data_IF_375424618942
#
_entry.id   IF_375424618942
#
_cell.length_a   1.000
_cell.length_b   1.000
_cell.length_c   1.000
_cell.angle_alpha   90.00
_cell.angle_beta   90.00
_cell.angle_gamma   90.00
#
_symmetry.space_group_name_H-M   'P 1'
#
loop_
_entity.id
_entity.type
_entity.pdbx_description
1 polymer ?
#
# COMPACT_ATOMS: atom_id res chain seq x y z
N UNK A 1 -26.37 22.39 -41.63
CA UNK A 1 -25.88 20.88 -41.63
C UNK A 1 -24.40 20.65 -42.12
N UNK A 2 -23.66 20.76 -40.91
CA UNK A 2 -22.05 20.30 -41.23
C UNK A 2 -21.59 19.53 -40.21
N UNK A 3 -21.48 18.32 -40.71
CA UNK A 3 -20.93 17.38 -39.87
C UNK A 3 -19.23 17.38 -40.16
N UNK A 4 -18.47 18.05 -39.04
CA UNK A 4 -17.24 17.82 -38.45
C UNK A 4 -17.00 16.24 -37.94
N UNK A 5 -15.73 15.74 -38.60
CA UNK A 5 -15.37 14.53 -38.06
C UNK A 5 -14.97 14.54 -36.46
N UNK A 6 -15.06 13.52 -36.18
CA UNK A 6 -14.62 12.85 -34.77
C UNK A 6 -13.44 12.58 -34.49
N UNK A 7 -12.96 13.40 -33.80
CA UNK A 7 -11.18 12.79 -33.58
C UNK A 7 -10.59 11.53 -32.77
N UNK A 8 -10.04 10.82 -33.63
CA UNK A 8 -9.77 9.89 -33.00
C UNK A 8 -8.40 9.83 -31.96
N UNK A 9 -8.64 9.30 -31.08
CA UNK A 9 -7.44 9.26 -30.13
C UNK A 9 -6.78 8.22 -30.64
N UNK A 10 -5.22 8.62 -30.76
CA UNK A 10 -4.37 7.61 -31.12
C UNK A 10 -3.89 6.57 -30.31
N UNK A 11 -4.31 5.40 -30.11
CA UNK A 11 -3.92 4.38 -28.61
C UNK A 11 -2.43 3.76 -29.78
N UNK A 12 -1.21 4.73 -28.86
CA UNK A 12 -0.10 4.45 -28.67
C UNK A 12 0.03 2.48 -28.30
N UNK A 13 -0.09 1.97 -29.25
CA UNK A 13 -0.02 0.70 -29.05
C UNK A 13 1.96 -0.25 -29.20
N UNK A 14 2.87 0.44 -28.11
CA UNK A 14 3.87 -0.30 -27.70
C UNK A 14 4.09 -1.32 -27.50
N UNK A 15 4.39 -2.55 -28.96
CA UNK A 15 4.47 -3.74 -28.31
C UNK A 15 5.60 -3.78 -27.76
N UNK A 16 6.36 -4.43 -26.74
CA UNK A 16 7.73 -4.48 -26.36
C UNK A 16 8.11 -5.40 -27.44
N UNK A 17 9.24 -5.21 -28.02
CA UNK A 17 10.24 -5.64 -28.56
C UNK A 17 11.15 -6.47 -28.12
N UNK A 18 10.89 -8.10 -27.83
CA UNK A 18 12.31 -9.16 -27.16
C UNK A 18 13.53 -8.58 -27.08
N UNK A 19 14.47 -8.29 -26.28
CA UNK A 19 15.53 -7.75 -26.56
C UNK A 19 16.35 -8.48 -24.86
N UNK A 20 16.66 -9.28 -25.24
CA UNK A 20 17.67 -9.78 -23.36
C UNK A 20 18.35 -8.75 -23.05
N UNK A 21 17.29 -7.99 -22.39
CA UNK A 21 17.64 -6.93 -21.44
C UNK A 21 17.17 -6.74 -20.18
N UNK A 22 18.09 -6.31 -19.24
CA UNK A 22 17.54 -6.07 -17.92
C UNK A 22 16.52 -4.65 -18.06
N UNK A 23 15.12 -5.14 -18.12
CA UNK A 23 14.10 -4.28 -18.33
C UNK A 23 14.61 -2.84 -17.25
N UNK A 24 14.74 -1.78 -17.32
CA UNK A 24 14.62 -0.29 -16.63
C UNK A 24 13.18 -0.19 -16.08
N UNK A 25 13.25 0.05 -14.98
CA UNK A 25 12.33 0.70 -13.94
C UNK A 25 11.35 1.38 -15.25
N UNK A 26 9.85 1.48 -15.01
CA UNK A 26 8.81 2.55 -15.60
C UNK A 26 8.75 3.58 -14.78
N UNK A 27 8.92 4.46 -14.73
CA UNK A 27 7.88 5.92 -13.70
C UNK A 27 6.66 6.35 -14.71
N UNK A 28 6.12 6.63 -13.61
CA UNK A 28 4.54 7.31 -14.34
C UNK A 28 3.88 8.01 -12.89
N UNK A 29 2.98 8.80 -13.39
CA UNK A 29 1.83 9.75 -12.69
C UNK A 29 0.71 8.32 -13.14
N UNK A 30 0.17 7.54 -12.35
CA UNK A 30 -1.27 7.32 -12.31
C UNK A 30 -2.86 8.38 -12.25
N UNK A 31 -3.63 8.21 -12.36
CA UNK A 31 -4.68 9.29 -11.98
C UNK A 31 -5.35 8.35 -11.10
N UNK A 32 -6.22 8.80 -10.09
CA UNK A 32 -7.38 8.04 -8.97
C UNK A 32 -8.38 8.49 -9.75
N UNK A 33 -9.77 8.19 -9.44
CA UNK A 33 -11.28 8.31 -9.51
C UNK A 33 -11.00 9.57 -8.86
N UNK A 34 -10.82 10.20 -8.51
CA UNK A 34 -10.72 11.38 -7.76
C UNK A 34 -10.14 12.53 -8.12
N UNK A 35 -9.21 12.38 -9.12
CA UNK A 35 -8.29 13.15 -9.98
C UNK A 35 -7.18 13.55 -9.62
N UNK A 36 -6.59 12.66 -8.13
CA UNK A 36 -5.03 12.95 -7.67
C UNK A 36 -4.41 12.10 -8.61
N UNK A 37 -3.24 12.92 -9.43
CA UNK A 37 -2.47 12.41 -9.72
C UNK A 37 -0.70 11.79 -8.82
N UNK A 38 -0.50 10.47 -8.97
CA UNK A 38 0.32 9.72 -7.93
C UNK A 38 1.37 8.84 -8.82
N UNK A 39 2.11 9.70 -8.25
CA UNK A 39 3.95 9.56 -8.63
C UNK A 39 4.23 7.69 -8.18
N UNK A 40 4.13 6.75 -9.69
CA UNK A 40 4.18 5.34 -9.63
C UNK A 40 5.89 4.95 -9.92
N UNK A 41 6.71 4.02 -9.85
CA UNK A 41 7.25 3.27 -10.47
C UNK A 41 6.97 1.57 -10.54
N UNK A 42 7.32 0.73 -12.17
CA UNK A 42 7.30 -0.35 -12.22
C UNK A 42 8.44 -0.82 -11.99
N UNK A 43 8.87 -1.75 -11.36
CA UNK A 43 10.12 -2.68 -11.46
C UNK A 43 9.96 -3.90 -11.40
N UNK A 44 10.23 -4.40 -13.06
CA UNK A 44 10.46 -5.83 -13.33
C UNK A 44 11.01 -7.08 -12.87
N UNK A 45 10.61 -7.76 -12.84
CA UNK A 45 10.88 -9.19 -12.11
C UNK A 45 12.99 -9.37 -12.32
N UNK A 46 13.25 -9.34 -11.25
CA UNK A 46 14.91 -9.29 -11.09
C UNK A 46 15.29 -10.50 -11.64
N UNK A 47 14.86 -11.40 -11.37
CA UNK A 47 14.95 -13.32 -11.75
C UNK A 47 14.21 -13.30 -13.38
N UNK A 48 14.79 -13.77 -14.73
CA UNK A 48 13.91 -14.43 -16.07
C UNK A 48 13.19 -15.25 -15.68
N UNK A 49 11.86 -15.02 -16.14
CA UNK A 49 10.81 -16.21 -16.30
C UNK A 49 11.55 -17.41 -16.46
N UNK A 50 11.42 -18.82 -15.54
CA UNK A 50 11.88 -20.10 -16.23
C UNK A 50 10.57 -20.67 -17.31
N UNK A 51 10.97 -20.98 -18.14
CA UNK A 51 9.70 -21.12 -19.32
C UNK A 51 9.11 -22.33 -18.23
N UNK A 52 9.47 -23.47 -17.60
CA UNK A 52 9.48 -24.48 -16.86
C UNK A 52 8.36 -24.15 -15.78
N UNK A 53 8.93 -22.98 -15.17
CA UNK A 53 7.42 -21.95 -13.88
C UNK A 53 6.63 -21.12 -14.08
N UNK A 54 5.18 -21.35 -14.84
CA UNK A 54 4.69 -20.66 -15.23
C UNK A 54 4.08 -19.34 -14.70
N UNK A 55 4.72 -19.44 -13.45
CA UNK A 55 3.91 -18.36 -11.99
C UNK A 55 4.95 -16.83 -11.77
N UNK A 56 6.25 -17.11 -12.32
CA UNK A 56 6.74 -15.45 -11.90
C UNK A 56 6.84 -14.26 -12.58
N UNK A 57 6.13 -14.72 -13.68
CA UNK A 57 6.31 -13.36 -14.74
C UNK A 57 5.18 -13.07 -14.65
N UNK A 58 3.86 -14.20 -14.07
CA UNK A 58 2.37 -12.88 -13.94
C UNK A 58 2.38 -12.44 -12.83
N UNK A 59 3.22 -12.88 -12.04
CA UNK A 59 3.19 -12.46 -10.41
C UNK A 59 3.20 -10.54 -10.44
N UNK A 60 3.05 -9.67 -9.72
CA UNK A 60 3.18 -8.47 -9.15
C UNK A 60 2.71 -7.71 -7.74
N UNK A 61 3.83 -7.57 -6.64
CA UNK A 61 3.51 -7.01 -5.97
C UNK A 61 3.53 -5.01 -6.10
N UNK A 62 2.57 -4.90 -5.54
CA UNK A 62 1.74 -3.63 -5.36
C UNK A 62 2.23 -3.27 -3.91
N UNK A 63 3.01 -2.49 -3.67
CA UNK A 63 3.80 -2.17 -2.70
C UNK A 63 3.25 -0.41 -1.93
N UNK A 64 2.58 -0.54 -1.03
CA UNK A 64 2.13 0.13 0.16
C UNK A 64 3.28 0.61 1.32
N UNK A 65 3.70 1.96 0.75
CA UNK A 65 4.91 2.28 1.53
C UNK A 65 3.82 3.01 3.43
N UNK A 66 4.70 3.17 4.66
CA UNK A 66 4.25 3.76 5.98
C UNK A 66 4.18 5.31 5.35
N UNK A 67 3.17 5.73 6.45
CA UNK A 67 3.40 7.30 6.61
C UNK A 67 4.44 8.12 6.44
N UNK A 68 4.55 9.13 5.98
CA UNK A 68 5.92 9.75 5.27
C UNK A 68 7.04 9.07 4.48
N UNK A 69 6.62 7.92 4.11
CA UNK A 69 7.07 7.36 3.02
C UNK A 69 6.99 7.74 1.30
N UNK A 70 7.73 7.47 0.81
CA UNK A 70 7.52 7.71 -0.60
C UNK A 70 8.21 6.88 -1.35
N UNK A 71 8.12 6.30 -3.20
CA UNK A 71 9.24 5.90 -3.91
C UNK A 71 10.35 5.65 -4.00
N UNK A 72 11.04 7.12 -3.43
CA UNK A 72 12.15 7.53 -3.71
C UNK A 72 13.17 7.09 -2.36
N UNK A 73 12.39 6.76 -0.99
CA UNK A 73 13.20 6.34 0.03
C UNK A 73 13.63 5.00 -0.04
N UNK A 74 14.99 5.26 1.23
CA UNK A 74 15.73 4.14 0.72
C UNK A 74 15.16 2.78 1.19
N UNK A 75 14.61 2.77 2.65
CA UNK A 75 13.47 1.72 2.97
C UNK A 75 12.79 1.03 1.68
N UNK A 76 12.31 1.47 1.49
CA UNK A 76 11.25 1.55 0.28
C UNK A 76 11.85 0.58 -0.78
N UNK A 77 12.85 1.22 -1.12
CA UNK A 77 13.70 0.46 -2.24
C UNK A 77 14.26 -0.43 -1.61
N UNK A 78 14.47 -0.83 -0.60
CA UNK A 78 14.92 -1.98 -0.41
C UNK A 78 13.98 -2.77 -0.16
N UNK A 79 12.67 -3.13 -0.08
CA UNK A 79 11.12 -3.61 0.05
C UNK A 79 11.08 -4.03 -1.33
N UNK A 80 11.51 -3.12 -2.63
CA UNK A 80 11.81 -3.33 -3.93
C UNK A 80 12.29 -4.47 -3.95
N UNK A 81 13.78 -4.34 -3.88
CA UNK A 81 14.94 -5.29 -4.06
C UNK A 81 14.60 -6.50 -3.64
N UNK A 82 13.98 -6.93 -2.60
CA UNK A 82 13.87 -7.73 -1.51
C UNK A 82 12.46 -8.41 -2.44
N UNK A 83 11.72 -8.20 -2.72
CA UNK A 83 10.07 -8.64 -3.52
C UNK A 83 10.52 -8.90 -5.56
N UNK A 84 11.48 -8.02 -5.76
CA UNK A 84 11.42 -8.01 -7.28
C UNK A 84 12.21 -9.20 -7.33
N UNK A 85 12.65 -10.09 -6.62
CA UNK A 85 13.45 -11.54 -6.67
C UNK A 85 12.04 -12.98 -7.00
N UNK A 86 11.15 -12.25 -6.23
CA UNK A 86 9.62 -13.04 -6.29
C UNK A 86 8.80 -12.71 -7.85
N UNK A 87 8.96 -11.52 -7.77
CA UNK A 87 7.70 -11.16 -9.23
C UNK A 87 8.35 -9.15 -9.51
N UNK A 88 7.82 -9.05 -10.63
CA UNK A 88 7.38 -7.53 -10.67
C UNK A 88 7.16 -6.86 -9.46
N UNK A 89 7.30 -5.55 -9.50
CA UNK A 89 6.81 -4.60 -8.23
C UNK A 89 6.29 -3.67 -8.71
N UNK A 90 5.35 -2.73 -8.64
CA UNK A 90 4.45 -1.92 -9.12
C UNK A 90 4.68 -0.59 -6.82
N UNK A 91 5.69 -0.19 -7.28
CA UNK A 91 5.68 1.30 -5.99
C UNK A 91 4.75 2.80 -6.30
N UNK A 92 4.04 2.78 -5.40
CA UNK A 92 4.12 4.26 -5.59
C UNK A 92 3.89 5.17 -4.24
N UNK A 93 3.88 6.60 -4.62
CA UNK A 93 3.97 7.37 -3.14
C UNK A 93 2.46 8.23 -3.01
N UNK A 94 2.12 7.44 -2.00
CA UNK A 94 0.45 8.00 -1.62
C UNK A 94 0.30 9.49 -2.03
N UNK A 95 -0.67 9.85 -1.96
CA UNK A 95 -1.57 11.22 -2.20
C UNK A 95 -0.85 11.90 -0.90
N UNK A 96 -0.16 13.29 -1.19
CA UNK A 96 0.48 13.84 -0.52
C UNK A 96 1.87 13.82 -0.20
N UNK A 97 2.50 12.84 -0.27
CA UNK A 97 3.75 12.37 -0.29
C UNK A 97 4.42 12.38 -1.53
N UNK A 98 5.86 12.43 -1.33
CA UNK A 98 7.19 12.62 -2.29
C UNK A 98 6.83 13.58 -3.69
N UNK A 99 6.16 13.23 -4.84
CA UNK A 99 5.82 14.12 -5.97
C UNK A 99 4.07 14.07 -6.19
N UNK A 100 3.61 12.76 -5.80
CA UNK A 100 2.20 12.54 -5.79
C UNK A 100 1.56 14.16 -5.39
N UNK A 101 0.36 14.18 -6.13
CA UNK A 101 -0.40 15.21 -5.74
C UNK A 101 -1.62 15.39 -4.46
N UNK A 102 -2.57 15.87 -4.28
CA UNK A 102 -3.68 15.68 -3.36
C UNK A 102 -2.71 16.35 -2.00
N UNK A 103 -3.80 15.55 -0.90
CA UNK A 103 -3.29 15.78 0.75
C UNK A 103 -3.28 14.18 1.75
N UNK A 104 -2.37 13.61 2.05
CA UNK A 104 -2.49 12.40 3.27
C UNK A 104 -3.92 12.91 3.90
N UNK A 105 -5.01 11.68 3.69
CA UNK A 105 -5.72 11.90 5.06
C UNK A 105 -5.78 10.42 5.92
N UNK A 106 -4.27 10.16 5.67
CA UNK A 106 -4.17 9.05 6.71
C UNK A 106 -4.29 7.67 7.01
N UNK A 107 -4.64 7.35 5.69
CA UNK A 107 -4.93 6.16 4.90
C UNK A 107 -6.78 6.00 4.92
N UNK A 108 -7.06 6.86 4.99
CA UNK A 108 -8.98 7.08 4.49
C UNK A 108 -8.81 6.69 3.01
N UNK A 109 -8.40 7.79 2.38
CA UNK A 109 -8.89 7.84 0.81
C UNK A 109 -7.65 7.47 -0.21
N UNK A 110 -6.54 7.07 0.56
CA UNK A 110 -5.45 6.25 -0.13
C UNK A 110 -5.62 4.94 -0.35
N UNK A 111 -6.61 4.53 -0.38
CA UNK A 111 -7.05 3.26 -0.71
C UNK A 111 -7.35 3.84 -2.64
N UNK A 112 -7.94 4.95 -2.84
CA UNK A 112 -7.92 4.66 -4.01
C UNK A 112 -6.77 5.22 -4.63
N UNK A 113 -5.54 5.99 -4.28
CA UNK A 113 -4.17 5.63 -5.03
C UNK A 113 -3.63 4.30 -5.17
N UNK A 114 -4.09 3.34 -4.20
CA UNK A 114 -3.50 1.57 -3.88
C UNK A 114 -4.13 1.04 -5.14
N UNK A 115 -5.83 1.40 -5.50
CA UNK A 115 -6.95 0.71 -6.57
C UNK A 115 -6.06 1.32 -8.20
N UNK A 116 -6.31 2.49 -8.05
CA UNK A 116 -5.43 2.74 -9.14
C UNK A 116 -3.93 2.17 -9.43
N UNK A 117 -2.88 1.53 -8.31
CA UNK A 117 -1.84 1.05 -8.75
C UNK A 117 -2.11 -0.47 -8.91
N UNK A 118 -3.31 -1.04 -8.76
CA UNK A 118 -3.71 -2.56 -8.79
C UNK A 118 -4.25 -2.53 -10.01
N UNK A 119 -4.96 -1.62 -10.34
CA UNK A 119 -5.29 -1.51 -12.14
C UNK A 119 -4.07 -1.21 -13.04
N UNK A 120 -3.60 -0.33 -12.89
CA UNK A 120 -2.11 -0.13 -13.52
C UNK A 120 -1.36 -1.74 -13.62
N UNK A 121 -1.14 -2.25 -12.60
CA UNK A 121 -0.94 -3.54 -12.49
C UNK A 121 -1.23 -4.64 -13.38
N UNK A 122 -2.75 -4.70 -13.66
CA UNK A 122 -3.07 -5.36 -14.80
C UNK A 122 -3.09 -5.13 -15.92
N UNK A 123 -3.00 -3.76 -15.86
CA UNK A 123 -3.33 -3.40 -17.81
C UNK A 123 -1.54 -3.55 -18.13
N UNK A 124 -0.70 -3.67 -17.05
CA UNK A 124 0.63 -4.39 -17.59
C UNK A 124 0.41 -5.88 -17.90
N UNK A 125 0.05 -6.57 -17.67
CA UNK A 125 -0.50 -7.66 -18.29
C UNK A 125 -0.62 -8.89 -17.01
N UNK A 126 -0.30 -8.33 -15.55
CA UNK A 126 -0.27 -9.02 -14.36
C UNK A 126 -1.39 -9.65 -14.23
N UNK A 127 -1.40 -11.24 -14.03
CA UNK A 127 -2.67 -11.95 -13.93
C UNK A 127 -2.92 -12.17 -12.44
N UNK A 128 -1.64 -12.08 -11.39
CA UNK A 128 -1.93 -12.46 -10.09
C UNK A 128 -1.15 -11.22 -9.58
N UNK A 129 -1.67 -10.60 -8.49
CA UNK A 129 -1.33 -9.06 -7.61
C UNK A 129 -1.98 -9.49 -5.96
N UNK A 130 -0.49 -9.29 -5.91
CA UNK A 130 -0.23 -9.30 -4.23
C UNK A 130 -0.20 -7.54 -3.69
N UNK A 131 -0.81 -7.35 -2.61
CA UNK A 131 -0.67 -5.83 -2.01
C UNK A 131 0.17 -6.28 -1.07
N UNK A 132 1.18 -5.31 -0.91
CA UNK A 132 1.86 -5.06 0.23
C UNK A 132 1.80 -4.22 1.15
N UNK A 133 1.60 -4.17 2.37
CA UNK A 133 1.31 -3.04 3.08
C UNK A 133 2.42 -2.63 4.10
N UNK A 134 2.79 -1.34 4.31
CA UNK A 134 3.78 -1.08 6.09
C UNK A 134 2.73 -0.05 6.53
N UNK A 135 2.56 -0.42 8.04
CA UNK A 135 2.27 0.28 8.54
C UNK A 135 0.74 1.58 8.18
N UNK A 136 0.80 2.59 8.04
CA UNK A 136 -0.82 3.25 7.57
C UNK A 136 -0.79 2.87 6.01
N UNK A 137 0.15 2.14 5.46
CA UNK A 137 -0.24 1.21 4.10
C UNK A 137 -0.49 0.23 4.21
N UNK A 138 -0.32 -0.52 5.55
CA UNK A 138 -0.65 -1.85 5.93
C UNK A 138 -2.05 -2.10 6.33
N UNK A 139 -2.81 -0.40 6.97
CA UNK A 139 -4.18 -0.59 6.75
C UNK A 139 -4.78 -0.14 5.97
N UNK A 140 -4.08 0.65 5.16
CA UNK A 140 -5.02 0.40 3.24
C UNK A 140 -4.76 -0.67 2.76
N UNK A 141 -4.11 -1.75 2.46
CA UNK A 141 -4.28 -2.69 1.92
C UNK A 141 -5.33 -3.77 2.74
N UNK A 142 -5.81 -3.31 3.87
CA UNK A 142 -6.97 -4.15 4.56
C UNK A 142 -8.18 -3.72 4.21
N UNK A 143 -8.11 -2.24 4.10
CA UNK A 143 -9.47 -1.59 3.54
C UNK A 143 -9.81 -1.92 2.06
N UNK A 144 -8.67 -1.76 1.15
CA UNK A 144 -8.62 -1.69 0.05
C UNK A 144 -8.87 -3.13 -0.13
N UNK A 145 -8.57 -3.99 -0.40
CA UNK A 145 -9.11 -5.91 -0.07
C UNK A 145 -10.84 -5.92 0.11
N UNK A 146 -10.29 -5.05 0.93
CA UNK A 146 -12.68 -5.08 1.79
C UNK A 146 -13.69 -4.58 0.80
N UNK A 147 -12.77 -2.93 -0.07
CA UNK A 147 -14.26 -2.05 -0.58
C UNK A 147 -13.66 -2.03 -1.72
N UNK A 148 -12.65 -2.71 -2.30
CA UNK A 148 -12.37 -2.98 -3.91
C UNK A 148 -12.79 -4.56 -4.17
N UNK A 149 -11.66 -5.60 -3.50
CA UNK A 149 -10.91 -6.72 -3.95
C UNK A 149 -10.02 -6.38 -5.29
N UNK A 150 -9.86 -7.05 -6.01
CA UNK A 150 -9.13 -7.28 -7.42
C UNK A 150 -7.84 -7.98 -7.00
N UNK A 151 -7.86 -8.53 -5.59
CA UNK A 151 -6.19 -8.44 -5.17
C UNK A 151 -5.92 -10.14 -4.90
N UNK A 152 -5.20 -10.90 -5.16
CA UNK A 152 -4.74 -12.43 -5.15
C UNK A 152 -4.69 -13.28 -3.54
N UNK A 153 -3.63 -12.15 -2.96
CA UNK A 153 -3.10 -11.91 -1.47
C UNK A 153 -3.27 -10.60 -0.87
N UNK A 154 -3.21 -10.45 0.51
CA UNK A 154 -2.76 -9.68 1.08
C UNK A 154 -1.94 -9.79 1.81
N UNK A 155 -0.61 -8.64 2.05
CA UNK A 155 -0.10 -8.96 3.26
C UNK A 155 0.30 -7.32 4.09
N UNK A 156 -0.18 -7.25 5.49
CA UNK A 156 -0.33 -6.47 6.22
C UNK A 156 0.90 -6.46 7.46
N UNK A 157 1.80 -5.18 7.48
CA UNK A 157 2.94 -5.66 8.03
C UNK A 157 3.03 -4.04 9.20
N UNK A 158 2.96 -4.35 10.52
CA UNK A 158 2.82 -3.42 11.57
C UNK A 158 1.98 -2.13 11.18
N UNK A 159 0.74 -2.91 10.89
CA UNK A 159 -0.92 -2.29 10.54
C UNK A 159 -1.52 -1.64 12.30
N UNK A 160 -2.10 -0.63 12.17
CA UNK A 160 -3.00 -0.14 12.67
C UNK A 160 -4.52 -0.90 12.69
N UNK A 161 -5.16 -1.63 13.87
CA UNK A 161 -6.61 -2.44 13.89
C UNK A 161 -7.67 -1.04 14.13
N UNK A 162 -6.89 -0.15 14.51
CA UNK A 162 -8.22 0.64 15.09
C UNK A 162 -7.66 2.16 14.88
N UNK A 163 -8.64 3.15 13.97
CA UNK A 163 -8.35 4.74 13.95
C UNK A 163 -8.10 5.12 15.33
N UNK A 164 -7.38 6.24 15.39
CA UNK A 164 -7.08 7.16 16.31
C UNK A 164 -6.35 6.76 17.57
N UNK A 165 -5.33 5.90 16.97
CA UNK A 165 -4.79 5.10 18.22
C UNK A 165 -3.98 6.05 18.76
N UNK A 166 -3.72 6.31 20.40
CA UNK A 166 -3.08 7.52 21.07
C UNK A 166 -2.30 6.52 22.33
N UNK A 167 -1.91 5.17 22.45
CA UNK A 167 -1.66 4.21 23.62
C UNK A 167 -0.15 4.75 23.68
N UNK A 168 0.58 4.82 22.90
CA UNK A 168 2.14 5.29 22.75
C UNK A 168 2.53 6.40 22.81
N UNK A 169 3.70 6.78 22.94
CA UNK A 169 4.73 8.21 22.87
C UNK A 169 4.71 8.56 21.18
N UNK A 170 5.04 7.47 20.37
CA UNK A 170 4.92 7.86 18.84
C UNK A 170 3.87 8.22 18.37
N UNK A 171 2.64 7.40 18.78
CA UNK A 171 1.39 7.71 18.17
C UNK A 171 0.83 8.51 18.36
N UNK A 172 1.25 9.49 20.03
CA UNK A 172 1.05 10.88 20.07
C UNK A 172 1.25 11.77 19.75
N UNK A 173 2.88 11.99 19.60
CA UNK A 173 3.46 12.76 18.72
C UNK A 173 3.06 12.93 17.12
N UNK A 174 2.71 11.55 16.08
CA UNK A 174 1.97 11.55 15.32
C UNK A 174 0.93 12.12 15.18
N UNK A 175 -0.39 12.06 16.10
CA UNK A 175 -1.20 12.44 15.89
C UNK A 175 -1.55 14.21 16.65
N UNK A 176 -0.34 15.00 17.13
CA UNK A 176 -0.34 16.11 17.44
C UNK A 176 0.59 16.74 15.59
N UNK A 177 1.54 16.05 14.96
CA UNK A 177 1.60 16.23 13.61
C UNK A 177 0.42 16.22 12.75
N UNK A 178 -0.53 15.32 12.57
CA UNK A 178 -0.94 15.52 11.88
C UNK A 178 -2.79 16.56 12.09
N UNK A 179 -3.20 17.04 13.18
CA UNK A 179 -4.07 17.45 13.68
C UNK A 179 -3.67 19.08 13.97
N UNK A 180 -2.94 19.15 14.39
CA UNK A 180 -2.54 20.43 14.66
C UNK A 180 -1.83 21.54 12.95
N UNK A 181 -2.23 22.67 13.47
CA UNK A 181 -1.39 23.37 11.70
C UNK A 181 0.17 23.53 11.84
N UNK A 182 0.91 23.91 13.36
CA UNK A 182 1.81 23.73 13.70
C UNK A 182 2.89 22.67 13.24
N UNK A 183 1.87 21.48 13.27
CA UNK A 183 2.32 19.98 13.28
C UNK A 183 2.41 19.99 11.38
N UNK A 184 1.48 20.37 10.65
CA UNK A 184 0.78 20.00 9.61
C UNK A 184 2.35 20.78 8.68
N UNK A 185 2.66 22.32 9.20
CA UNK A 185 3.62 22.49 8.57
C UNK A 185 4.98 21.94 8.60
N UNK A 186 5.42 21.27 10.42
CA UNK A 186 6.37 20.23 10.07
C UNK A 186 6.08 19.11 9.25
N UNK A 187 4.97 18.69 9.15
CA UNK A 187 5.11 17.52 8.14
C UNK A 187 5.00 17.78 6.91
N UNK A 188 4.72 19.48 6.48
CA UNK A 188 5.02 19.40 4.63
C UNK A 188 6.75 19.57 4.44
N UNK A 189 7.30 20.96 5.25
CA UNK A 189 8.50 21.30 5.18
C UNK A 189 9.61 20.02 5.70
N UNK A 190 9.69 19.51 7.20
CA UNK A 190 10.56 18.79 7.66
C UNK A 190 10.38 17.26 7.05
N UNK A 191 8.88 16.36 6.83
CA UNK A 191 9.33 15.39 6.18
C UNK A 191 8.69 15.34 4.80
N UNK A 192 8.28 16.37 3.95
CA UNK A 192 7.38 16.42 2.83
C UNK A 192 6.32 15.54 2.59
N UNK A 193 5.72 16.03 3.68
CA UNK A 193 4.31 15.52 3.46
C UNK A 193 3.36 15.98 3.66
N UNK A 194 2.29 16.67 2.57
CA UNK A 194 1.12 17.30 2.83
C UNK A 194 -0.09 16.77 3.64
N UNK A 195 -0.48 17.45 4.50
CA UNK A 195 -1.78 16.58 5.20
C UNK A 195 -2.78 17.27 5.25
N UNK A 196 -4.14 16.95 4.97
CA UNK A 196 -5.03 17.14 4.95
C UNK A 196 -5.59 17.75 6.42
N UNK A 197 -6.55 18.81 6.23
CA UNK A 197 -6.87 20.20 7.31
C UNK A 197 -7.90 18.86 8.29
N UNK A 198 -8.76 18.09 8.05
CA UNK A 198 -9.34 17.62 8.35
C UNK A 198 -9.23 16.15 9.25
N UNK A 199 -7.90 16.21 8.87
CA UNK A 199 -7.57 14.27 9.62
C UNK A 199 -7.33 14.90 10.52
N UNK A 200 -8.06 13.66 12.01
CA UNK A 200 -7.64 13.70 13.42
C UNK A 200 -9.02 14.50 14.06
N UNK A 201 -9.93 15.35 13.15
CA UNK A 201 -11.29 15.80 13.61
C UNK A 201 -11.59 14.41 14.91
N UNK A 202 -12.42 14.30 15.55
CA UNK A 202 -12.83 13.47 16.40
C UNK A 202 -14.32 13.20 15.35
N UNK A 203 -15.10 11.87 15.37
CA UNK A 203 -16.04 11.60 15.11
C UNK A 203 -16.91 12.43 16.19
N UNK A 204 -18.06 12.89 15.36
CA UNK A 204 -18.89 13.40 15.91
C UNK A 204 -20.03 12.62 16.86
N UNK A 205 -20.83 13.01 17.55
CA UNK A 205 -21.71 12.35 18.52
C UNK A 205 -22.49 10.75 17.56
N UNK A 206 -22.69 11.72 16.77
CA UNK A 206 -23.22 10.86 15.55
C UNK A 206 -22.81 10.13 14.67
N UNK A 207 -21.05 9.63 14.97
CA UNK A 207 -20.42 8.89 14.11
C UNK A 207 -19.86 9.33 12.99
N UNK A 208 -19.72 10.88 12.72
CA UNK A 208 -19.46 11.35 11.05
C UNK A 208 -17.96 12.20 11.43
N UNK A 209 -17.17 12.10 10.62
CA UNK A 209 -16.08 12.57 10.44
C UNK A 209 -16.27 14.29 9.85
N UNK A 210 -17.00 15.57 10.78
CA UNK A 210 -18.00 16.41 10.40
C UNK A 210 -18.98 16.18 9.55
N UNK A 211 -18.99 15.97 7.91
CA UNK A 211 -19.95 15.86 7.33
C UNK A 211 -20.08 14.30 6.59
N UNK A 212 -18.81 13.52 6.66
CA UNK A 212 -18.65 12.56 6.54
C UNK A 212 -18.48 10.77 7.38
N UNK A 213 -19.06 9.81 6.56
CA UNK A 213 -19.01 9.02 7.70
C UNK A 213 -17.74 8.48 8.27
N UNK A 214 -17.64 7.65 9.30
CA UNK A 214 -16.39 7.25 9.91
C UNK A 214 -15.80 6.34 8.72
N UNK A 215 -14.95 6.22 8.33
CA UNK A 215 -14.57 5.04 7.20
C UNK A 215 -14.09 4.08 8.32
N UNK A 216 -14.30 2.40 7.14
CA UNK A 216 -14.17 1.35 7.74
C UNK A 216 -12.92 1.52 8.13
N UNK A 217 -12.57 1.03 9.77
CA UNK A 217 -10.96 1.08 10.58
C UNK A 217 -10.87 -0.49 9.67
N UNK A 218 -8.94 -0.73 9.97
CA UNK A 218 -8.61 -1.47 9.48
C UNK A 218 -8.93 -3.02 10.12
N UNK A 219 -9.39 -2.94 11.48
CA UNK A 219 -10.37 -4.36 12.19
C UNK A 219 -11.35 -4.39 11.44
N UNK A 220 -12.07 -3.92 10.69
CA UNK A 220 -13.53 -4.24 10.29
C UNK A 220 -13.18 -4.39 8.87
N UNK A 221 -12.09 -4.09 8.29
CA UNK A 221 -11.72 -4.38 7.31
C UNK A 221 -11.17 -5.84 6.65
N UNK A 222 -10.13 -6.17 7.77
CA UNK A 222 -9.98 -7.37 8.00
C UNK A 222 -10.91 -8.48 7.90
N UNK A 223 -12.39 -8.29 8.70
CA UNK A 223 -13.12 -9.52 8.72
C UNK A 223 -13.80 -9.27 7.32
N UNK A 224 -13.80 -8.60 6.45
CA UNK A 224 -14.53 -8.51 5.39
C UNK A 224 -13.50 -9.36 4.41
N UNK A 225 -11.87 -9.65 4.58
CA UNK A 225 -10.95 -10.31 3.24
C UNK A 225 -11.46 -11.09 2.59
N UNK A 226 -11.94 -12.74 3.54
CA UNK A 226 -11.94 -13.86 3.32
C UNK A 226 -12.50 -14.00 1.93
N UNK A 227 -12.67 -14.96 0.83
CA UNK A 227 -11.69 -15.89 1.19
C UNK A 227 -10.39 -15.21 0.38
N UNK A 228 -9.79 -14.06 0.84
CA UNK A 228 -8.30 -13.51 -0.34
C UNK A 228 -7.35 -14.12 0.86
N UNK A 229 -6.22 -14.91 0.40
CA UNK A 229 -5.74 -14.85 1.80
C UNK A 229 -4.71 -13.88 2.40
N UNK A 230 -4.65 -13.86 3.57
CA UNK A 230 -4.11 -12.72 4.23
C UNK A 230 -2.84 -13.20 5.34
N UNK A 231 -1.97 -12.48 5.21
CA UNK A 231 -0.42 -12.60 6.54
C UNK A 231 -0.82 -11.07 7.13
N UNK A 232 -0.65 -11.35 7.71
CA UNK A 232 -0.35 -10.33 8.53
C UNK A 232 0.88 -10.35 9.74
N UNK A 233 1.48 -9.32 9.63
CA UNK A 233 3.07 -9.67 10.65
C UNK A 233 3.35 -8.40 11.01
N UNK A 234 3.83 -8.62 12.33
CA UNK A 234 3.88 -7.56 13.36
C UNK A 234 5.66 -8.10 13.89
N UNK A 235 6.16 -6.79 14.35
CA UNK A 235 7.15 -7.35 15.27
C UNK A 235 6.57 -6.92 16.76
N UNK A 236 7.95 -7.78 17.65
CA UNK A 236 7.43 -7.21 18.95
C UNK A 236 8.05 -6.54 19.67
N UNK A 237 8.35 -5.74 19.00
CA UNK A 237 9.24 -4.36 19.59
C UNK A 237 8.93 -3.39 19.00
N UNK A 238 7.88 -3.71 18.34
CA UNK A 238 7.23 -1.96 17.70
C UNK A 238 6.68 -1.45 18.64
N UNK A 239 7.73 -0.02 18.49
CA UNK A 239 6.96 1.56 19.28
C UNK A 239 5.75 1.87 19.04
N UNK A 240 4.78 1.73 18.22
CA UNK A 240 4.23 2.34 17.39
C UNK A 240 2.73 1.74 18.00
N UNK A 241 2.62 0.27 17.63
CA UNK A 241 1.69 -0.34 17.36
C UNK A 241 1.91 -1.68 18.77
N UNK A 242 1.59 -1.91 19.62
CA UNK A 242 1.35 -3.28 20.69
C UNK A 242 0.87 -4.34 19.93
N UNK A 243 0.82 -5.64 20.42
CA UNK A 243 0.65 -6.57 20.02
C UNK A 243 -0.50 -7.02 20.15
N UNK A 244 -1.20 -6.13 20.44
CA UNK A 244 -2.86 -5.85 20.48
C UNK A 244 -3.65 -5.54 19.46
N UNK A 245 -3.07 -4.66 18.34
CA UNK A 245 -3.41 -4.70 17.52
C UNK A 245 -2.88 -5.78 16.29
N UNK A 246 -2.32 -6.50 16.02
CA UNK A 246 -2.14 -7.80 14.93
C UNK A 246 -3.22 -8.78 15.25
N UNK A 247 -2.95 -8.63 16.93
CA UNK A 247 -4.09 -10.09 17.78
C UNK A 247 -5.63 -9.31 16.88
N UNK A 248 -5.76 -8.18 17.22
CA UNK A 248 -7.67 -7.74 16.65
C UNK A 248 -7.57 -7.74 15.30
N UNK A 249 -6.55 -7.76 14.59
CA UNK A 249 -6.48 -7.95 12.52
C UNK A 249 -7.27 -9.98 13.11
N UNK A 250 -6.11 -10.34 13.13
CA UNK A 250 -5.89 -11.71 12.73
C UNK A 250 -7.34 -12.59 13.55
N UNK A 251 -7.64 -11.87 15.04
CA UNK A 251 -8.68 -12.66 15.62
C UNK A 251 -10.12 -12.09 14.52
N UNK A 252 -9.95 -11.12 13.83
CA UNK A 252 -11.18 -10.57 13.13
C UNK A 252 -11.31 -11.28 11.59
N UNK A 253 -10.17 -11.79 11.06
CA UNK A 253 -9.80 -11.87 10.00
C UNK A 253 -10.10 -13.66 9.70
N UNK A 254 -10.10 -14.22 10.89
CA UNK A 254 -10.41 -15.45 11.05
C UNK A 254 -9.43 -17.02 10.66
N UNK A 255 -9.98 -18.12 10.59
CA UNK A 255 -8.90 -18.94 10.38
C UNK A 255 -8.27 -18.73 8.77
N UNK A 256 -8.99 -17.71 8.02
CA UNK A 256 -7.92 -17.49 6.39
C UNK A 256 -7.02 -16.64 7.20
N UNK A 257 -6.78 -16.24 8.00
CA UNK A 257 -5.19 -15.12 7.92
C UNK A 257 -4.34 -15.94 8.71
N UNK A 258 -3.24 -16.05 8.37
CA UNK A 258 -1.98 -15.84 8.96
C UNK A 258 -1.35 -14.79 9.88
N UNK A 259 -1.02 -14.83 10.77
CA UNK A 259 -0.60 -14.20 11.90
C UNK A 259 1.04 -14.09 12.11
N UNK A 260 2.13 -13.46 11.89
CA UNK A 260 3.37 -13.84 12.03
C UNK A 260 3.90 -12.95 13.51
N UNK A 261 4.36 -12.98 14.54
CA UNK A 261 5.19 -11.87 15.48
C UNK A 261 6.61 -12.03 15.07
N UNK A 262 6.98 -11.18 14.64
CA UNK A 262 8.80 -11.44 14.49
C UNK A 262 9.69 -11.07 15.50
N UNK A 263 10.50 -12.11 15.96
CA UNK A 263 10.85 -11.60 17.39
C UNK A 263 12.32 -10.61 17.05
N UNK A 264 11.97 -9.61 18.03
CA UNK A 264 13.67 -8.27 18.04
C UNK A 264 13.05 -7.39 16.87
N UNK A 265 11.98 -7.62 15.71
CA UNK A 265 11.20 -6.67 15.18
C UNK A 265 10.82 -5.26 15.56
N UNK A 266 11.14 -4.38 14.97
CA UNK A 266 10.39 -2.93 15.45
C UNK A 266 9.55 -2.51 14.48
N UNK A 267 9.37 -1.15 14.25
CA UNK A 267 8.47 -0.99 13.00
C UNK A 267 8.44 -0.74 11.89
N UNK A 268 7.60 -1.55 10.79
CA UNK A 268 7.46 -1.34 9.51
C UNK A 268 8.52 -1.77 8.50
N UNK A 269 8.58 -1.26 7.60
CA UNK A 269 9.47 -1.12 6.50
C UNK A 269 10.57 -0.74 6.91
N UNK A 270 11.36 0.41 7.98
CA UNK A 270 12.70 0.16 8.11
C UNK A 270 13.38 -0.91 9.33
N UNK A 271 12.20 -2.05 10.07
CA UNK A 271 12.59 -2.54 10.34
C UNK A 271 12.46 -4.18 9.96
N UNK A 272 11.77 -4.15 9.07
CA UNK A 272 11.88 -5.67 8.19
C UNK A 272 13.00 -5.80 7.39
N UNK A 273 13.40 -7.19 7.94
CA UNK A 273 14.95 -7.35 7.61
C UNK A 273 14.87 -8.20 6.02
N UNK A 274 15.41 -8.51 5.36
CA UNK A 274 15.39 -9.26 3.95
C UNK A 274 15.32 -10.17 4.28
N UNK A 275 15.86 -11.09 5.03
CA UNK A 275 14.89 -12.88 5.07
C UNK A 275 13.15 -12.57 5.28
N UNK A 276 12.79 -11.63 5.98
CA UNK A 276 11.65 -11.72 6.65
C UNK A 276 10.68 -10.86 4.81
N UNK A 277 11.66 -10.07 4.75
CA UNK A 277 10.77 -10.21 3.12
C UNK A 277 11.08 -10.60 2.47
N UNK A 278 12.15 -11.50 2.02
CA UNK A 278 12.54 -13.09 1.52
C UNK A 278 10.72 -14.23 1.92
N UNK A 279 10.47 -14.07 2.61
CA UNK A 279 9.60 -14.85 3.16
C UNK A 279 8.27 -14.73 2.68
N UNK A 280 8.16 -13.48 3.14
CA UNK A 280 6.79 -13.03 2.46
C UNK A 280 6.52 -13.13 1.25
N UNK A 281 7.57 -12.70 0.24
CA UNK A 281 8.15 -13.01 -1.52
C UNK A 281 7.29 -14.85 -1.48
N UNK A 282 7.74 -15.60 -0.69
CA UNK A 282 7.78 -16.71 -0.97
C UNK A 282 6.36 -17.18 -0.36
N UNK A 283 5.92 -16.92 0.64
CA UNK A 283 4.30 -16.80 0.78
C UNK A 283 3.08 -16.27 0.11
N UNK A 284 3.58 -15.45 -0.38
CA UNK A 284 2.89 -14.61 -1.55
C UNK A 284 2.68 -15.44 -2.90
N UNK A 285 3.77 -16.02 -3.56
CA UNK A 285 4.25 -16.81 -4.44
C UNK A 285 3.36 -18.13 -4.34
N UNK A 286 3.12 -18.86 -2.96
CA UNK A 286 2.21 -20.32 -2.62
C UNK A 286 1.09 -19.73 -2.41
N UNK A 287 0.69 -18.42 -2.43
CA UNK A 287 -0.54 -18.10 -1.92
C UNK A 287 -1.60 -17.67 -2.91
N UNK A 288 -0.76 -16.84 -4.09
CA UNK A 288 -1.66 -16.14 -5.06
C UNK A 288 -1.69 -16.76 -5.97
N UNK A 289 -2.15 -17.79 -5.91
CA UNK A 289 -2.56 -19.32 -7.08
C UNK A 289 -3.75 -19.86 -7.65
#
# INVERSE_FOLDING_TARGET
MNTGPAGHVARSTLRPHCETGRREPLRTFLHTVDGVAVDSVYDPAAVVPDPSRPSAGDLVFVVAHGFTGDVDRPHVRRVVTALARHGAVVTFSFRGHGASGGRSTVGDREVLDLAAAVEWARELGHTRVVTVGFSMGGSVVLRHAALHGGTDAVVSVSAPARWYYRGTAPMRRLHWLVTRPTGRLVGRYGLRTRIHHRVGAPPTPFGQWGRDPVPLSPVEAAARIAPTPLLIVHGDRDGYFPLDHPRMLAAAAGDDAELWVEHGMGHAENAAGDELLSRIGDWAVARAG
#
